data_IF_519003898247
#
_entry.id   IF_519003898247
#
_cell.length_a   1.000
_cell.length_b   1.000
_cell.length_c   1.000
_cell.angle_alpha   90.00
_cell.angle_beta   90.00
_cell.angle_gamma   90.00
#
_symmetry.space_group_name_H-M   'P 1'
#
loop_
_entity.id
_entity.type
_entity.pdbx_description
1 polymer ?
#
# COMPACT_ATOMS: atom_id res chain seq x y z
N UNK A 1 13.95 13.90 1.11
CA UNK A 1 12.78 12.60 0.14
C UNK A 1 12.06 13.65 -0.13
N UNK A 2 12.65 14.25 -1.51
CA UNK A 2 11.83 15.12 -2.38
C UNK A 2 12.36 15.09 -3.95
N UNK A 3 11.37 14.73 -5.05
CA UNK A 3 11.17 15.05 -6.60
C UNK A 3 13.03 14.89 -6.95
N UNK A 4 14.02 14.28 -7.54
CA UNK A 4 15.37 14.61 -7.29
C UNK A 4 15.98 15.93 -8.40
N UNK A 5 16.08 16.61 -8.33
CA UNK A 5 16.57 17.79 -8.98
C UNK A 5 16.94 17.65 -10.41
N UNK A 6 17.61 16.65 -10.76
CA UNK A 6 17.30 16.41 -12.51
C UNK A 6 16.45 15.82 -13.13
N UNK A 7 15.28 15.78 -12.46
CA UNK A 7 13.52 15.71 -13.09
C UNK A 7 12.54 17.01 -13.16
N UNK A 8 13.46 18.37 -12.45
CA UNK A 8 12.71 19.48 -12.23
C UNK A 8 13.36 20.43 -13.26
N UNK A 9 14.15 20.50 -14.02
CA UNK A 9 14.91 21.55 -15.37
C UNK A 9 13.87 21.47 -16.52
N UNK A 10 13.01 22.60 -16.43
CA UNK A 10 11.99 22.83 -17.89
C UNK A 10 12.46 23.26 -18.79
N UNK A 11 13.59 23.29 -18.99
CA UNK A 11 14.43 24.68 -19.96
C UNK A 11 15.41 23.40 -20.37
N UNK A 12 15.58 22.51 -20.16
CA UNK A 12 17.18 21.20 -20.59
C UNK A 12 17.25 20.02 -20.29
N UNK A 13 16.01 19.57 -19.62
CA UNK A 13 16.03 18.09 -18.72
C UNK A 13 15.24 17.27 -20.01
N UNK A 14 15.91 16.38 -20.46
CA UNK A 14 15.08 15.16 -21.00
C UNK A 14 13.87 14.55 -20.01
N UNK A 15 14.31 14.62 -18.77
CA UNK A 15 13.64 13.74 -17.80
C UNK A 15 12.27 14.54 -17.10
N UNK A 16 12.08 16.18 -17.49
CA UNK A 16 11.01 17.01 -17.17
C UNK A 16 9.60 16.35 -17.84
N UNK A 17 8.86 16.33 -17.09
CA UNK A 17 7.69 16.41 -17.62
C UNK A 17 6.30 17.96 -16.89
N UNK A 18 6.21 17.84 -17.69
CA UNK A 18 5.22 19.34 -17.22
C UNK A 18 3.65 19.19 -16.54
N UNK A 19 3.36 17.47 -16.33
CA UNK A 19 1.97 17.29 -16.06
C UNK A 19 1.90 16.39 -14.50
N UNK A 20 3.02 17.09 -14.02
CA UNK A 20 3.34 16.94 -11.82
C UNK A 20 2.35 17.77 -11.61
N UNK A 21 2.24 17.70 -10.74
CA UNK A 21 1.29 18.47 -9.48
C UNK A 21 2.41 19.58 -8.90
N UNK A 22 2.35 20.73 -9.31
CA UNK A 22 3.50 22.05 -9.53
C UNK A 22 3.66 21.95 -7.52
N UNK A 23 2.70 22.02 -7.13
CA UNK A 23 2.51 22.02 -5.53
C UNK A 23 3.89 20.75 -4.95
N UNK A 24 4.17 19.74 -5.81
CA UNK A 24 4.58 18.82 -4.99
C UNK A 24 6.57 18.88 -5.58
N UNK A 25 6.62 19.80 -6.51
CA UNK A 25 8.12 19.89 -6.75
C UNK A 25 8.48 20.77 -5.64
N UNK A 26 9.95 20.16 -5.77
CA UNK A 26 11.12 20.76 -4.59
C UNK A 26 10.39 22.27 -4.06
N UNK A 27 10.80 22.69 -2.91
CA UNK A 27 11.08 21.87 -2.08
C UNK A 27 10.19 20.96 -1.15
N UNK A 28 9.04 20.78 -1.70
CA UNK A 28 8.04 19.00 -1.11
C UNK A 28 8.73 18.30 -0.86
N UNK A 29 8.63 17.81 0.37
CA UNK A 29 8.92 16.30 0.80
C UNK A 29 7.65 15.64 0.09
N UNK A 30 7.63 14.06 -0.35
CA UNK A 30 6.98 13.10 -0.54
C UNK A 30 6.40 12.86 0.90
N UNK A 31 4.69 12.53 0.69
CA UNK A 31 3.79 12.03 1.36
C UNK A 31 4.10 10.69 0.57
N UNK A 32 4.49 9.63 1.66
CA UNK A 32 4.42 8.01 1.23
C UNK A 32 2.86 7.62 1.04
N UNK A 33 2.15 8.35 2.25
CA UNK A 33 0.77 8.16 2.87
C UNK A 33 -0.22 8.93 2.15
N UNK A 34 -0.31 9.80 0.67
CA UNK A 34 -0.68 10.76 0.45
C UNK A 34 -1.88 10.39 0.17
N UNK A 35 -3.24 11.28 0.87
CA UNK A 35 -4.40 10.67 0.19
C UNK A 35 -5.41 11.60 -0.09
N UNK A 36 -4.67 12.71 -1.14
CA UNK A 36 -5.90 13.92 -1.74
C UNK A 36 -6.01 14.62 -0.67
N UNK A 37 -5.24 15.09 0.47
CA UNK A 37 -5.56 15.83 0.95
C UNK A 37 -3.95 16.61 1.61
N UNK A 38 -3.67 17.74 0.81
CA UNK A 38 -2.43 18.45 1.17
C UNK A 38 -2.14 18.69 2.55
N UNK A 39 -2.17 18.42 3.54
CA UNK A 39 -1.99 19.35 4.94
C UNK A 39 -0.31 19.26 4.91
N UNK A 40 -0.32 20.39 4.83
CA UNK A 40 1.18 21.09 5.18
C UNK A 40 1.69 20.47 6.70
N UNK A 41 2.94 19.98 6.57
CA UNK A 41 3.56 19.26 8.09
C UNK A 41 4.68 19.58 7.62
N UNK A 42 5.60 19.77 8.68
CA UNK A 42 7.02 20.39 8.82
C UNK A 42 7.67 18.99 7.91
N UNK A 43 8.96 19.78 7.11
CA UNK A 43 9.31 18.63 6.36
C UNK A 43 10.11 17.62 7.11
N UNK A 44 10.61 17.59 8.48
CA UNK A 44 11.31 17.02 9.24
C UNK A 44 10.30 15.92 9.88
N UNK A 45 8.69 16.30 10.09
CA UNK A 45 7.95 15.33 10.24
C UNK A 45 7.23 14.69 9.47
N UNK A 46 7.42 15.16 7.64
CA UNK A 46 7.06 14.07 6.97
C UNK A 46 8.04 12.96 6.79
N UNK A 47 9.35 13.63 6.93
CA UNK A 47 10.33 11.97 6.72
C UNK A 47 10.08 11.64 8.19
N UNK A 48 10.00 11.65 8.69
CA UNK A 48 9.63 10.31 10.11
C UNK A 48 8.32 10.11 9.29
N UNK A 49 7.55 10.36 8.98
CA UNK A 49 5.87 9.85 8.50
C UNK A 49 6.45 8.86 7.49
N UNK A 50 6.98 9.09 6.30
CA UNK A 50 7.67 8.49 5.69
C UNK A 50 8.40 7.14 5.84
N UNK A 51 9.26 7.14 7.05
CA UNK A 51 10.39 6.03 7.50
C UNK A 51 8.91 5.47 8.39
N UNK A 52 8.14 5.76 9.33
CA UNK A 52 7.50 5.08 10.04
C UNK A 52 6.21 4.42 8.76
N UNK A 53 5.63 5.07 7.84
CA UNK A 53 5.35 4.00 6.69
C UNK A 53 6.15 2.75 6.06
N UNK A 54 7.19 3.11 5.74
CA UNK A 54 8.25 2.02 5.11
C UNK A 54 8.55 1.14 6.05
N UNK A 55 8.49 1.56 7.61
CA UNK A 55 8.66 0.36 8.26
C UNK A 55 7.55 -0.42 8.72
N UNK A 56 6.29 -0.03 8.57
CA UNK A 56 5.06 -0.80 8.58
C UNK A 56 4.97 -1.46 7.72
N UNK A 57 4.83 -1.16 6.13
CA UNK A 57 4.60 -1.77 5.08
C UNK A 57 5.61 -3.30 4.98
N UNK A 58 7.07 -2.19 5.16
CA UNK A 58 8.12 -3.57 4.48
C UNK A 58 8.15 -4.52 5.64
N UNK A 59 8.19 -4.50 7.44
CA UNK A 59 8.46 -4.98 8.48
C UNK A 59 6.81 -5.68 8.78
N UNK A 60 6.43 -5.27 9.37
CA UNK A 60 4.94 -5.33 10.02
C UNK A 60 3.88 -6.13 9.11
N UNK A 61 3.60 -5.36 8.26
CA UNK A 61 2.64 -5.94 7.19
C UNK A 61 3.52 -7.16 6.35
N UNK A 62 4.59 -6.72 5.36
CA UNK A 62 4.92 -7.79 4.48
C UNK A 62 5.82 -8.75 5.02
N UNK A 63 4.91 -9.88 5.99
CA UNK A 63 5.89 -11.02 6.67
C UNK A 63 5.94 -11.87 5.65
N UNK A 64 4.85 -12.48 5.18
CA UNK A 64 4.95 -13.52 3.82
C UNK A 64 4.78 -13.13 2.41
N UNK A 65 4.80 -13.98 1.55
CA UNK A 65 5.19 -14.03 -0.22
C UNK A 65 3.60 -13.25 -0.61
N UNK A 66 2.75 -13.47 0.00
CA UNK A 66 1.34 -13.44 -0.33
C UNK A 66 1.38 -11.62 0.20
N UNK A 67 1.67 -11.55 1.08
CA UNK A 67 1.54 -10.10 1.92
C UNK A 67 2.30 -9.05 1.01
N UNK A 68 3.61 -9.59 0.48
CA UNK A 68 4.89 -8.87 0.14
C UNK A 68 4.08 -8.57 -1.34
N UNK A 69 3.61 -9.92 -2.06
CA UNK A 69 3.43 -9.60 -3.81
C UNK A 69 2.16 -9.37 -3.95
N UNK A 70 1.11 -10.05 -3.29
CA UNK A 70 -0.30 -10.26 -3.41
C UNK A 70 -0.88 -11.46 -3.50
N UNK A 71 -1.92 -12.24 -3.94
CA UNK A 71 -2.36 -13.04 -4.13
C UNK A 71 -1.86 -13.79 -5.90
N UNK A 72 -1.97 -15.22 -5.63
CA UNK A 72 -1.99 -15.67 -6.79
C UNK A 72 -3.13 -15.01 -8.08
N UNK A 73 -2.68 -14.87 -9.09
CA UNK A 73 -3.56 -14.68 -10.52
C UNK A 73 -2.87 -15.62 -11.71
N UNK A 74 -3.82 -16.31 -11.71
CA UNK A 74 -3.64 -17.55 -12.99
C UNK A 74 -4.16 -17.42 -14.26
N UNK A 75 -4.16 -18.08 -15.44
CA UNK A 75 -4.78 -18.08 -16.43
C UNK A 75 -6.67 -18.92 -16.31
N UNK A 76 -7.03 -18.18 -17.14
CA UNK A 76 -8.21 -18.23 -16.13
C UNK A 76 -9.05 -18.24 -15.17
N UNK A 77 -8.52 -16.96 -14.35
CA UNK A 77 -9.10 -16.73 -13.49
C UNK A 77 -10.33 -15.48 -13.94
N UNK A 78 -11.20 -14.93 -12.86
CA UNK A 78 -12.23 -14.06 -13.16
C UNK A 78 -11.97 -12.56 -12.53
N UNK A 79 -11.16 -11.63 -13.31
CA UNK A 79 -10.49 -10.85 -13.18
C UNK A 79 -11.10 -9.63 -12.53
N UNK A 80 -12.82 -9.57 -12.23
CA UNK A 80 -13.33 -8.63 -11.83
C UNK A 80 -13.56 -9.24 -10.72
N UNK A 81 -12.76 -10.58 -9.25
CA UNK A 81 -13.05 -10.92 -8.37
C UNK A 81 -11.04 -11.04 -7.82
N UNK A 82 -10.73 -11.04 -8.46
CA UNK A 82 -9.00 -11.54 -8.49
C UNK A 82 -8.82 -10.62 -6.24
N UNK A 83 -8.28 -11.12 -5.88
CA UNK A 83 -8.11 -10.89 -4.33
C UNK A 83 -6.44 -9.98 -4.57
N UNK A 84 -6.69 -8.31 -4.20
CA UNK A 84 -5.37 -8.07 -3.34
C UNK A 84 -3.80 -8.19 -4.02
N UNK A 85 -3.72 -6.99 -4.72
CA UNK A 85 -2.42 -6.69 -4.56
C UNK A 85 -1.52 -6.80 -3.47
N UNK A 86 0.03 -6.95 -3.19
CA UNK A 86 0.99 -6.51 -2.45
C UNK A 86 0.65 -5.64 -1.42
N UNK A 87 1.44 -5.50 -0.30
CA UNK A 87 1.35 -4.43 0.63
C UNK A 87 2.24 -2.80 0.14
N UNK A 88 3.68 -3.46 -0.65
CA UNK A 88 3.97 -2.85 -1.01
C UNK A 88 3.16 -1.55 -2.61
N UNK A 89 3.24 -2.51 -3.23
CA UNK A 89 2.00 -2.05 -4.94
C UNK A 89 0.81 -1.25 -3.84
N UNK A 90 0.03 -1.27 -2.57
CA UNK A 90 -0.62 -0.69 -2.16
C UNK A 90 -0.25 0.24 -1.02
N UNK A 91 1.02 0.36 -0.69
CA UNK A 91 1.39 1.76 -0.42
C UNK A 91 3.02 1.30 0.24
N UNK A 92 4.24 1.95 -0.58
CA UNK A 92 3.50 3.52 -1.04
C UNK A 92 3.64 3.47 -2.52
N UNK A 93 4.11 2.76 -2.87
CA UNK A 93 4.10 2.51 -4.78
C UNK A 93 2.47 3.44 -5.10
N UNK A 94 1.24 3.20 -4.93
CA UNK A 94 0.19 3.80 -5.32
C UNK A 94 0.13 5.51 -4.93
N UNK A 95 0.86 5.41 -3.95
CA UNK A 95 0.74 7.06 -3.25
C UNK A 95 1.76 7.74 -4.00
N UNK A 96 2.92 7.10 -4.51
CA UNK A 96 3.84 7.80 -5.33
C UNK A 96 3.17 8.39 -5.90
N UNK A 97 2.38 7.27 -7.11
CA UNK A 97 2.10 7.63 -8.18
C UNK A 97 1.11 8.61 -7.88
N UNK A 98 0.04 8.53 -7.18
CA UNK A 98 -0.82 9.73 -7.00
C UNK A 98 -0.52 10.99 -6.76
N UNK A 99 0.68 11.03 -5.82
CA UNK A 99 1.29 12.07 -5.37
C UNK A 99 1.68 13.26 -6.32
N UNK A 100 2.50 12.34 -7.24
CA UNK A 100 3.48 13.05 -8.27
C UNK A 100 2.26 13.61 -9.56
N UNK A 101 1.30 12.36 -9.99
CA UNK A 101 0.36 12.87 -11.03
C UNK A 101 -0.07 14.51 -10.96
N UNK A 102 -0.68 14.80 -12.41
CA UNK A 102 -1.29 16.26 -12.58
C UNK A 102 -2.35 16.55 -11.16
N UNK A 103 -2.73 17.58 -11.22
CA UNK A 103 -4.25 17.84 -10.19
C UNK A 103 -4.71 18.72 -11.01
N UNK A 104 -4.43 19.11 -12.29
CA UNK A 104 -5.26 20.37 -13.27
C UNK A 104 -6.24 20.12 -13.58
N UNK A 105 -6.98 18.05 -14.04
CA UNK A 105 -7.66 17.62 -13.54
C UNK A 105 -8.01 17.07 -12.46
N UNK A 106 -8.90 16.96 -11.62
CA UNK A 106 -8.98 16.23 -10.31
C UNK A 106 -9.79 14.58 -10.96
N UNK A 107 -10.20 14.89 -12.16
CA UNK A 107 -10.70 13.38 -12.58
C UNK A 107 -10.05 12.58 -13.15
N UNK A 108 -8.66 13.21 -13.60
CA UNK A 108 -7.17 13.09 -14.44
C UNK A 108 -6.27 13.21 -14.17
N UNK A 109 -5.31 12.53 -13.33
CA UNK A 109 -4.27 12.55 -12.73
C UNK A 109 -3.19 12.20 -13.38
N UNK A 110 -3.22 12.51 -15.09
CA UNK A 110 -2.18 12.39 -15.43
C UNK A 110 -0.72 12.35 -15.07
N UNK A 111 0.17 12.43 -15.45
CA UNK A 111 1.38 11.33 -16.00
C UNK A 111 1.23 9.84 -15.10
N UNK A 112 1.98 10.39 -13.90
CA UNK A 112 2.25 9.59 -13.29
C UNK A 112 1.30 8.96 -12.05
N UNK A 113 -0.16 9.63 -12.05
CA UNK A 113 -1.27 9.48 -11.29
C UNK A 113 -1.91 8.50 -11.67
N UNK A 114 -1.98 8.13 -13.19
CA UNK A 114 -2.73 6.87 -13.68
C UNK A 114 -1.78 5.98 -14.99
N UNK A 115 -2.44 4.53 -14.45
CA UNK A 115 -1.67 3.53 -14.74
C UNK A 115 -1.26 3.78 -16.65
N UNK A 116 -2.41 4.13 -17.53
CA UNK A 116 -2.27 3.86 -18.83
C UNK A 116 -1.27 5.32 -19.21
N UNK A 117 -0.95 6.03 -18.71
CA UNK A 117 -0.01 7.16 -18.92
C UNK A 117 1.14 7.34 -17.78
N UNK A 118 1.57 7.15 -17.14
CA UNK A 118 2.30 7.01 -15.87
C UNK A 118 3.46 6.90 -16.33
N UNK A 119 4.05 5.69 -17.42
CA UNK A 119 5.54 5.79 -17.90
C UNK A 119 5.65 6.57 -19.20
N UNK A 120 4.54 7.49 -19.45
CA UNK A 120 5.10 9.49 -20.41
C UNK A 120 6.17 10.08 -19.49
N UNK A 121 6.13 9.81 -18.29
CA UNK A 121 6.83 10.64 -17.10
C UNK A 121 8.06 9.79 -16.66
N UNK A 122 9.01 10.59 -17.46
CA UNK A 122 10.73 9.77 -16.85
C UNK A 122 10.76 9.17 -15.61
N UNK A 123 10.30 9.66 -14.64
CA UNK A 123 10.47 9.74 -13.14
C UNK A 123 10.04 8.42 -12.70
N UNK A 124 8.96 7.82 -13.72
CA UNK A 124 8.50 6.42 -13.31
C UNK A 124 9.29 5.17 -12.84
N UNK A 125 10.13 5.17 -14.58
CA UNK A 125 11.10 4.13 -14.24
C UNK A 125 11.93 4.06 -13.03
N UNK A 126 12.82 5.41 -12.58
CA UNK A 126 13.06 5.57 -10.92
C UNK A 126 12.48 5.17 -9.91
N UNK A 127 10.90 5.61 -9.78
CA UNK A 127 9.93 5.33 -9.25
C UNK A 127 10.07 3.37 -8.86
N UNK A 128 10.17 2.84 -10.04
CA UNK A 128 9.85 1.74 -10.55
C UNK A 128 11.34 0.82 -9.68
N UNK A 129 12.77 1.17 -10.29
CA UNK A 129 14.12 1.08 -9.72
C UNK A 129 13.88 0.87 -8.24
N UNK A 130 12.95 1.95 -7.24
CA UNK A 130 13.10 1.81 -5.90
C UNK A 130 12.17 0.90 -5.50
N UNK A 131 11.14 0.34 -6.27
CA UNK A 131 10.36 -0.63 -5.91
C UNK A 131 10.72 -1.47 -6.56
N UNK A 132 11.42 -2.08 -7.08
CA UNK A 132 12.57 -3.11 -7.57
C UNK A 132 13.44 -3.42 -6.30
N UNK A 133 14.14 -2.32 -6.20
CA UNK A 133 15.04 -2.13 -5.05
C UNK A 133 14.43 -2.45 -3.27
N UNK A 134 12.95 -2.35 -3.17
CA UNK A 134 12.47 -2.84 -1.73
C UNK A 134 12.02 -4.47 -1.98
N UNK A 135 12.30 -5.26 -2.79
CA UNK A 135 12.15 -6.64 -3.33
C UNK A 135 13.68 -7.36 -3.13
N UNK A 136 14.59 -6.70 -3.64
CA UNK A 136 15.77 -7.05 -3.14
C UNK A 136 16.08 -6.82 -1.62
N UNK A 137 15.82 -5.87 -0.82
CA UNK A 137 15.80 -5.26 0.61
C UNK A 137 15.11 -6.27 1.29
N UNK A 138 14.03 -6.84 0.90
CA UNK A 138 12.93 -7.35 1.31
C UNK A 138 13.68 -9.08 1.56
N UNK A 139 13.94 -9.47 0.54
CA UNK A 139 14.91 -11.01 0.68
C UNK A 139 16.09 -11.29 1.15
N UNK A 140 16.93 -10.07 1.05
CA UNK A 140 18.40 -9.92 1.47
C UNK A 140 18.36 -9.48 3.06
N UNK A 141 17.75 -8.34 3.36
CA UNK A 141 17.61 -7.82 4.90
C UNK A 141 16.62 -8.45 5.63
N UNK A 142 15.46 -8.76 4.95
CA UNK A 142 14.15 -8.80 6.38
C UNK A 142 13.75 -10.30 6.05
N UNK A 143 14.60 -11.32 5.38
CA UNK A 143 14.91 -12.49 5.29
C UNK A 143 13.08 -13.08 4.66
N UNK A 144 13.07 -12.25 3.87
CA UNK A 144 11.92 -13.21 2.95
C UNK A 144 12.06 -13.47 2.11
N UNK A 145 10.74 -14.52 1.08
CA UNK A 145 11.27 -15.72 0.18
C UNK A 145 10.00 -15.32 -0.84
N UNK A 146 10.79 -15.56 -2.05
CA UNK A 146 9.71 -15.79 -2.84
C UNK A 146 9.26 -16.57 -3.33
N UNK A 147 7.83 -16.93 -4.20
CA UNK A 147 7.17 -18.00 -4.23
C UNK A 147 7.44 -19.23 -4.64
N UNK A 148 7.31 -20.23 -4.43
CA UNK A 148 7.28 -21.38 -5.21
C UNK A 148 7.03 -22.19 -6.15
N UNK A 149 5.96 -21.27 -5.80
CA UNK A 149 4.51 -21.83 -7.54
C UNK A 149 4.78 -22.27 -8.41
N UNK A 150 4.98 -23.40 -8.74
CA UNK A 150 5.13 -23.78 -10.19
C UNK A 150 4.31 -22.39 -11.56
N UNK A 151 2.90 -22.43 -10.66
CA UNK A 151 2.56 -21.43 -11.75
C UNK A 151 2.81 -19.92 -11.98
N UNK A 152 3.20 -19.45 -10.93
CA UNK A 152 3.83 -18.01 -10.62
C UNK A 152 5.56 -17.90 -11.32
N UNK A 153 6.14 -19.68 -11.32
CA UNK A 153 7.63 -18.93 -11.91
C UNK A 153 7.55 -19.40 -13.10
N UNK A 154 6.12 -19.74 -13.24
CA UNK A 154 6.44 -19.93 -15.04
C UNK A 154 5.75 -19.23 -15.99
N UNK A 155 4.40 -18.45 -14.74
CA UNK A 155 4.23 -17.00 -15.90
C UNK A 155 5.33 -16.25 -16.65
N UNK A 156 5.20 -16.12 -17.57
CA UNK A 156 5.72 -15.31 -18.75
C UNK A 156 5.10 -14.00 -19.22
N UNK A 157 5.88 -13.14 -19.92
CA UNK A 157 6.06 -11.79 -20.33
C UNK A 157 6.74 -11.49 -21.39
N UNK A 158 6.19 -10.94 -22.71
CA UNK A 158 7.02 -10.54 -23.90
C UNK A 158 7.44 -9.05 -23.50
N UNK A 159 8.61 -8.69 -23.68
CA UNK A 159 9.03 -7.77 -24.05
C UNK A 159 9.91 -7.42 -25.55
N UNK A 160 9.79 -6.76 -25.75
CA UNK A 160 10.91 -5.81 -27.02
C UNK A 160 12.54 -5.19 -25.89
N UNK A 161 12.97 -6.17 -26.80
CA UNK A 161 14.89 -5.62 -26.06
C UNK A 161 15.46 -4.69 -27.08
N UNK A 162 16.59 -4.76 -26.98
CA UNK A 162 17.34 -3.73 -27.72
C UNK A 162 17.94 -3.17 -28.74
N UNK A 163 17.99 -4.66 -30.04
CA UNK A 163 17.64 -4.86 -31.15
C UNK A 163 16.01 -4.85 -31.56
N UNK A 164 15.00 -4.51 -30.73
CA UNK A 164 13.63 -4.36 -31.23
C UNK A 164 12.87 -5.98 -31.43
N UNK A 165 13.59 -6.88 -30.85
CA UNK A 165 12.92 -8.66 -30.99
C UNK A 165 12.29 -8.41 -29.39
N UNK A 166 11.42 -9.29 -30.11
CA UNK A 166 10.21 -9.67 -29.71
C UNK A 166 11.17 -11.21 -28.26
N UNK A 167 11.25 -10.96 -26.44
CA UNK A 167 11.89 -11.68 -26.05
C UNK A 167 10.59 -12.25 -24.74
N UNK A 168 10.50 -13.48 -25.03
CA UNK A 168 9.50 -13.87 -23.90
C UNK A 168 10.67 -14.17 -22.39
N UNK A 169 10.07 -13.69 -21.36
CA UNK A 169 10.77 -13.94 -20.06
C UNK A 169 10.17 -14.35 -19.25
N UNK A 170 10.78 -15.12 -18.32
CA UNK A 170 9.76 -16.13 -17.35
C UNK A 170 9.86 -15.14 -15.85
N UNK A 171 8.88 -15.07 -15.28
CA UNK A 171 9.42 -14.74 -13.26
C UNK A 171 10.96 -15.58 -12.95
N UNK A 172 10.65 -17.07 -12.78
CA UNK A 172 11.99 -17.71 -12.48
C UNK A 172 13.56 -17.40 -12.91
N UNK A 173 13.36 -16.45 -13.83
CA UNK A 173 14.77 -16.26 -14.86
C UNK A 173 15.18 -14.34 -14.45
N UNK A 174 14.09 -13.95 -13.47
CA UNK A 174 14.38 -12.40 -12.94
C UNK A 174 14.76 -13.02 -10.98
N UNK A 175 14.52 -13.85 -10.64
CA UNK A 175 14.74 -13.84 -9.07
C UNK A 175 16.25 -13.39 -8.73
N UNK A 176 16.76 -13.24 -9.24
CA UNK A 176 18.45 -12.83 -9.13
C UNK A 176 18.62 -11.65 -10.04
N UNK A 177 18.84 -10.78 -9.41
CA UNK A 177 19.32 -9.48 -10.48
C UNK A 177 20.87 -9.17 -10.48
N UNK A 178 21.73 -10.55 -10.12
CA UNK A 178 23.06 -10.59 -10.42
C UNK A 178 22.82 -11.51 -11.56
N UNK A 179 22.30 -12.01 -11.94
CA UNK A 179 22.04 -12.93 -13.17
C UNK A 179 21.47 -11.97 -14.33
N UNK A 180 20.89 -10.86 -14.00
CA UNK A 180 20.19 -9.95 -14.94
C UNK A 180 21.41 -9.32 -15.52
N UNK A 181 22.57 -9.02 -14.56
CA UNK A 181 23.76 -8.05 -15.15
C UNK A 181 23.44 -6.81 -13.86
N UNK A 182 22.78 -6.51 -12.86
CA UNK A 182 22.27 -5.60 -12.33
C UNK A 182 22.13 -5.30 -10.86
N UNK A 183 23.26 -4.27 -9.84
CA UNK A 183 22.53 -4.65 -8.48
C UNK A 183 22.43 -3.13 -8.08
N UNK A 184 21.51 -2.96 -6.92
CA UNK A 184 21.45 -1.67 -6.17
C UNK A 184 22.68 -1.21 -5.22
N UNK A 185 23.13 0.29 -5.74
CA UNK A 185 24.33 0.43 -4.70
C UNK A 185 23.66 0.51 -3.23
N UNK A 186 24.82 0.50 -1.99
CA UNK A 186 24.54 -0.14 -1.08
C UNK A 186 24.51 1.56 -0.26
N UNK A 187 23.32 2.02 0.10
CA UNK A 187 22.72 3.26 0.61
C UNK A 187 22.23 2.88 2.01
N UNK A 188 22.43 4.03 2.98
CA UNK A 188 21.60 3.55 4.77
C UNK A 188 20.11 3.40 4.36
N UNK A 189 19.52 2.87 4.95
CA UNK A 189 18.37 2.30 4.74
C UNK A 189 17.37 2.86 6.48
N UNK A 190 17.10 3.58 6.74
CA UNK A 190 16.72 4.39 8.04
C UNK A 190 15.34 4.12 8.70
N UNK A 191 14.47 3.20 7.30
CA UNK A 191 13.17 2.53 7.98
C UNK A 191 13.56 1.67 8.65
N UNK A 192 15.05 0.62 8.75
CA UNK A 192 14.98 -0.45 9.47
C UNK A 192 15.38 -0.40 10.46
N UNK A 193 15.67 1.23 11.29
CA UNK A 193 15.70 1.65 12.65
C UNK A 193 14.76 1.56 13.81
N UNK A 194 14.68 0.67 15.06
CA UNK A 194 13.95 0.37 15.92
C UNK A 194 13.17 1.74 16.12
N UNK A 195 13.78 3.21 16.62
CA UNK A 195 13.13 4.26 16.67
C UNK A 195 12.24 4.79 15.25
N UNK A 196 11.98 3.96 13.95
CA UNK A 196 11.14 4.12 13.56
C UNK A 196 10.07 3.60 13.17
N UNK A 197 9.48 2.97 14.38
CA UNK A 197 8.77 1.87 15.04
C UNK A 197 7.57 2.43 15.21
N UNK A 198 6.35 2.38 14.87
CA UNK A 198 4.99 3.25 15.18
C UNK A 198 5.01 2.95 16.75
N UNK A 199 4.16 4.05 17.14
CA UNK A 199 3.99 4.22 18.78
C UNK A 199 2.67 4.07 19.18
N UNK A 200 2.29 3.32 20.19
CA UNK A 200 1.02 3.93 20.51
C UNK A 200 0.27 5.20 21.04
N UNK A 201 -0.24 6.02 20.35
CA UNK A 201 -1.19 7.80 20.98
C UNK A 201 -1.52 7.38 22.61
N UNK A 202 -2.19 6.21 23.32
CA UNK A 202 -2.63 5.87 24.43
C UNK A 202 -2.63 4.24 24.27
N UNK A 203 -2.64 4.26 25.46
CA UNK A 203 -2.60 2.87 26.26
C UNK A 203 -4.25 2.39 25.88
N UNK A 204 -4.80 1.92 24.89
CA UNK A 204 -6.57 1.28 24.91
C UNK A 204 -7.37 1.40 26.36
N UNK A 205 -7.84 2.36 27.00
CA UNK A 205 -8.56 1.73 28.56
C UNK A 205 -9.85 1.25 28.31
N UNK A 206 -10.64 1.79 26.95
CA UNK A 206 -12.18 1.55 27.28
C UNK A 206 -12.13 1.57 25.47
N UNK A 207 -12.91 0.76 24.79
CA UNK A 207 -13.53 0.69 23.45
C UNK A 207 -14.58 1.28 23.50
N UNK A 208 -15.30 2.56 22.47
CA UNK A 208 -15.73 3.66 22.46
C UNK A 208 -17.56 2.23 21.77
N UNK A 209 -18.79 2.87 22.12
CA UNK A 209 -19.69 1.83 21.81
C UNK A 209 -19.61 1.94 20.34
N UNK A 210 -19.90 0.98 19.46
CA UNK A 210 -20.23 1.05 18.21
C UNK A 210 -20.84 -0.36 17.48
N UNK A 211 -21.76 -0.18 16.63
CA UNK A 211 -22.13 -1.38 16.00
C UNK A 211 -21.48 -2.50 15.32
N UNK A 212 -22.18 -3.91 15.16
CA UNK A 212 -21.49 -5.19 15.13
C UNK A 212 -21.16 -5.26 13.68
N UNK A 213 -20.24 -5.51 12.89
CA UNK A 213 -20.13 -5.52 11.34
C UNK A 213 -21.63 -5.83 10.88
N UNK A 214 -22.01 -7.10 11.33
CA UNK A 214 -23.20 -7.50 10.55
C UNK A 214 -24.54 -6.30 10.58
N UNK A 215 -24.76 -5.35 10.89
CA UNK A 215 -25.62 -4.18 11.50
C UNK A 215 -24.93 -2.77 10.12
N UNK A 216 -23.83 -2.84 9.62
CA UNK A 216 -23.48 -2.04 9.15
C UNK A 216 -23.20 -2.88 7.49
N UNK A 217 -22.53 -3.41 7.45
CA UNK A 217 -22.35 -4.20 5.95
C UNK A 217 -23.60 -5.29 5.21
N UNK A 218 -23.30 -4.93 3.94
CA UNK A 218 -23.06 -3.86 3.27
C UNK A 218 -23.16 -2.59 2.84
N UNK A 219 -22.47 -1.69 3.04
CA UNK A 219 -22.69 -0.01 2.61
C UNK A 219 -21.44 0.29 1.81
N UNK A 220 -21.74 1.50 1.53
CA UNK A 220 -20.94 2.13 0.75
C UNK A 220 -20.59 3.46 1.79
N UNK A 221 -18.87 3.33 1.78
CA UNK A 221 -18.11 4.27 2.80
C UNK A 221 -17.77 5.68 2.12
N UNK A 222 -18.95 6.52 2.12
CA UNK A 222 -18.84 7.93 1.88
C UNK A 222 -18.56 9.02 3.15
N UNK A 223 -18.46 8.35 4.27
CA UNK A 223 -18.16 8.84 5.60
C UNK A 223 -17.08 7.85 6.37
N UNK A 224 -16.63 8.13 7.37
CA UNK A 224 -16.11 7.08 8.47
C UNK A 224 -17.09 6.67 9.68
N UNK A 225 -16.33 5.14 9.35
CA UNK A 225 -17.34 3.93 9.76
C UNK A 225 -16.47 3.29 10.96
N UNK A 226 -17.31 2.96 12.16
CA UNK A 226 -16.43 2.65 13.06
C UNK A 226 -17.49 1.28 13.38
N UNK A 227 -16.65 0.19 13.96
CA UNK A 227 -17.44 -1.23 13.88
C UNK A 227 -16.63 -1.87 15.35
N UNK A 228 -17.50 -2.57 15.74
CA UNK A 228 -16.77 -3.61 17.06
C UNK A 228 -16.47 -5.07 16.37
N UNK A 229 -15.50 -5.41 15.97
CA UNK A 229 -15.19 -7.10 15.38
C UNK A 229 -14.85 -7.21 16.26
N UNK A 230 -15.27 -8.84 16.39
CA UNK A 230 -15.16 -10.19 17.27
C UNK A 230 -13.86 -10.52 16.86
N UNK A 231 -13.12 -10.65 18.12
CA UNK A 231 -11.66 -11.83 17.93
C UNK A 231 -12.31 -13.05 17.75
N UNK A 232 -11.79 -13.73 16.69
CA UNK A 232 -11.64 -15.45 17.20
C UNK A 232 -10.94 -15.67 18.31
N UNK A 233 -11.58 -16.41 19.13
CA UNK A 233 -10.65 -17.15 20.31
C UNK A 233 -10.14 -18.52 19.28
N UNK A 234 -8.76 -18.52 19.62
CA UNK A 234 -7.92 -19.53 19.56
C UNK A 234 -7.93 -20.87 20.25
N UNK A 235 -8.48 -22.15 19.74
CA UNK A 235 -8.31 -23.50 20.01
C UNK A 235 -6.99 -23.76 20.27
N UNK A 236 -6.05 -23.95 21.01
CA UNK A 236 -4.48 -24.78 21.11
C UNK A 236 -3.45 -23.83 21.57
N UNK A 237 -2.27 -24.08 21.74
CA UNK A 237 -1.09 -23.63 22.05
C UNK A 237 -0.08 -22.45 21.41
N UNK A 238 -0.66 -22.65 19.57
CA UNK A 238 0.66 -21.67 18.86
C UNK A 238 -0.06 -19.84 19.17
N UNK A 239 1.19 -19.61 18.70
CA UNK A 239 1.14 -18.15 17.90
C UNK A 239 0.75 -18.00 16.46
N UNK A 240 -0.43 -18.03 15.97
CA UNK A 240 -1.08 -17.63 14.45
C UNK A 240 -1.25 -16.23 14.67
N UNK A 241 -1.04 -15.85 13.49
CA UNK A 241 -1.25 -14.00 13.30
C UNK A 241 -2.64 -14.41 13.38
N UNK A 242 -2.86 -13.22 13.91
CA UNK A 242 -4.56 -12.47 13.83
C UNK A 242 -4.51 -11.76 12.33
N UNK A 243 -5.41 -11.79 11.36
CA UNK A 243 -5.80 -10.81 10.31
C UNK A 243 -7.06 -10.32 9.69
N UNK A 244 -6.70 -8.65 9.90
CA UNK A 244 -7.94 -8.22 9.98
C UNK A 244 -8.23 -7.75 8.44
N UNK A 245 -9.56 -8.40 7.73
CA UNK A 245 -9.66 -8.53 6.75
C UNK A 245 -10.88 -7.41 6.72
N UNK A 246 -10.52 -6.56 5.36
CA UNK A 246 -11.93 -5.76 4.54
C UNK A 246 -12.25 -6.49 3.27
N UNK A 247 -13.75 -7.16 3.66
CA UNK A 247 -14.35 -7.93 2.88
C UNK A 247 -15.01 -7.39 1.76
N UNK A 248 -14.67 -7.64 0.56
CA UNK A 248 -15.53 -7.21 -0.88
C UNK A 248 -15.78 -5.78 -1.28
N UNK A 249 -14.07 -5.33 -1.10
CA UNK A 249 -14.33 -4.37 -1.62
C UNK A 249 -14.42 -3.99 -3.12
N UNK A 250 -15.97 -2.99 -3.30
CA UNK A 250 -16.32 -3.28 -4.73
C UNK A 250 -16.12 -1.53 -5.14
N UNK A 251 -15.49 -1.14 -6.29
CA UNK A 251 -15.25 0.15 -7.14
C UNK A 251 -15.11 -0.06 -8.45
N UNK A 252 -14.96 1.18 -8.93
CA UNK A 252 -14.58 1.51 -10.31
C UNK A 252 -12.88 1.36 -10.63
N UNK A 253 -12.45 0.52 -11.33
CA UNK A 253 -10.93 0.33 -11.90
C UNK A 253 -10.64 1.51 -12.30
N UNK A 254 -11.58 2.18 -13.36
CA UNK A 254 -11.63 3.72 -13.80
C UNK A 254 -11.18 5.01 -12.63
N UNK A 255 -11.43 4.74 -11.70
CA UNK A 255 -11.61 5.94 -10.41
C UNK A 255 -10.40 5.50 -9.53
N UNK A 256 -9.78 6.92 -9.20
CA UNK A 256 -8.71 6.65 -8.28
C UNK A 256 -10.15 6.31 -6.91
N UNK A 257 -9.18 5.57 -6.09
CA UNK A 257 -10.32 5.18 -4.72
C UNK A 257 -9.05 5.36 -3.73
N UNK A 258 -9.72 5.59 -2.43
CA UNK A 258 -8.34 5.69 -1.23
C UNK A 258 -9.41 5.28 0.24
N UNK A 259 -9.00 4.77 1.11
CA UNK A 259 -9.61 5.19 2.36
C UNK A 259 -8.25 4.17 3.43
N UNK A 260 -8.27 4.70 4.51
CA UNK A 260 -7.72 4.49 5.99
C UNK A 260 -8.39 3.53 6.39
N UNK A 261 -7.23 2.56 6.79
CA UNK A 261 -8.04 1.57 8.42
C UNK A 261 -7.07 1.54 9.51
N UNK A 262 -7.95 1.91 10.59
CA UNK A 262 -7.85 2.61 12.07
C UNK A 262 -7.73 0.92 12.80
N UNK A 263 -7.16 0.64 13.33
CA UNK A 263 -7.86 0.03 14.89
C UNK A 263 -7.86 0.46 16.43
N UNK A 264 -8.31 0.94 17.18
CA UNK A 264 -8.64 0.91 18.75
C UNK A 264 -9.09 2.18 18.48
N UNK A 265 -9.05 2.97 17.07
CA UNK A 265 -8.78 4.28 17.14
C UNK A 265 -10.43 5.49 16.45
N UNK A 266 -10.66 5.88 17.38
CA UNK A 266 -11.95 6.72 16.83
C UNK A 266 -12.06 8.40 16.49
N UNK A 267 -10.65 8.97 17.31
CA UNK A 267 -10.36 10.16 16.66
C UNK A 267 -9.49 10.13 15.91
N UNK A 268 -9.60 9.76 14.85
CA UNK A 268 -8.84 9.54 13.49
C UNK A 268 -8.07 11.05 13.03
N UNK A 269 -8.67 12.01 13.15
CA UNK A 269 -7.91 13.75 12.93
C UNK A 269 -6.98 13.81 14.06
N UNK A 270 -6.50 12.93 14.97
CA UNK A 270 -5.38 13.41 15.99
C UNK A 270 -4.62 12.37 15.57
N UNK A 271 -4.85 10.70 14.53
CA UNK A 271 -4.07 9.65 14.59
C UNK A 271 -3.40 10.29 13.04
N UNK A 272 -1.99 9.83 13.32
CA UNK A 272 -0.75 9.83 12.42
C UNK A 272 0.03 8.75 11.60
N UNK A 273 0.40 8.98 10.58
CA UNK A 273 1.43 7.83 9.88
C UNK A 273 2.11 7.42 10.90
N UNK A 274 2.92 7.77 12.08
CA UNK A 274 3.72 7.17 13.02
C UNK A 274 2.60 6.74 14.09
N UNK A 275 1.27 6.61 14.27
CA UNK A 275 0.62 5.97 15.58
C UNK A 275 0.49 4.45 14.78
N UNK A 276 0.47 3.53 15.89
CA UNK A 276 0.24 2.26 15.99
C UNK A 276 -1.09 1.81 15.64
N UNK A 277 -2.04 2.35 15.77
CA UNK A 277 -3.45 2.31 15.74
C UNK A 277 -3.74 2.64 14.31
N UNK A 278 -3.18 3.45 13.49
CA UNK A 278 -3.07 3.24 12.22
C UNK A 278 -2.47 1.93 11.71
N UNK A 279 -3.30 1.57 10.88
CA UNK A 279 -2.63 0.09 9.99
C UNK A 279 -2.50 0.58 8.46
N UNK A 280 -2.63 1.78 8.01
CA UNK A 280 -2.51 1.69 6.73
C UNK A 280 -3.51 2.15 5.85
N UNK A 281 -3.61 1.65 4.09
CA UNK A 281 -4.95 2.28 3.27
C UNK A 281 -4.85 1.16 2.73
N UNK A 282 -6.07 0.94 1.97
CA UNK A 282 -6.23 0.65 -0.05
C UNK A 282 -6.40 1.59 -0.53
N UNK A 283 -5.70 1.66 -1.56
CA UNK A 283 -5.51 2.33 -2.92
C UNK A 283 -6.07 1.90 -3.88
N UNK A 284 -6.75 2.28 -5.08
CA UNK A 284 -6.60 1.88 -6.64
C UNK A 284 -6.33 3.20 -7.33
N UNK A 285 -5.42 2.67 -8.45
CA UNK A 285 -5.14 3.89 -9.59
C UNK A 285 -5.87 3.48 -10.70
N UNK A 286 -6.37 4.69 -11.45
CA UNK A 286 -7.09 4.43 -12.91
C UNK A 286 -6.22 3.79 -13.81
N UNK A 287 -6.89 2.55 -14.48
CA UNK A 287 -5.90 1.83 -15.55
C UNK A 287 -6.99 2.32 -17.03
N UNK A 288 -7.85 3.51 -16.80
CA UNK A 288 -8.09 3.85 -17.96
C UNK A 288 -9.27 3.41 -18.83
N UNK A 289 -9.69 2.21 -18.21
CA UNK A 289 -10.90 2.01 -18.52
C UNK A 289 -12.20 1.53 -17.68
N UNK A 290 -13.07 1.77 -17.63
CA UNK A 290 -14.18 1.21 -16.39
C UNK A 290 -14.30 -0.06 -16.19
N UNK A 291 -14.48 -0.74 -15.34
CA UNK A 291 -14.35 -1.72 -14.71
C UNK A 291 -14.71 -2.32 -12.91
N UNK A 292 -16.18 -2.32 -13.01
CA UNK A 292 -16.29 -3.07 -11.56
C UNK A 292 -15.63 -4.35 -11.14
N UNK A 293 -14.64 -4.35 -9.95
CA UNK A 293 -13.94 -4.93 -9.54
C UNK A 293 -14.18 -4.62 -7.74
N UNK A 294 -14.02 -6.04 -7.48
CA UNK A 294 -14.01 -6.33 -6.28
C UNK A 294 -13.07 -7.40 -5.46
N UNK A 295 -12.57 -6.73 -4.43
CA UNK A 295 -11.34 -7.01 -3.52
C UNK A 295 -11.23 -7.69 -2.42
N UNK A 296 -10.02 -8.41 -1.53
CA UNK A 296 -10.51 -7.71 -0.38
C UNK A 296 -8.53 -7.18 -0.07
N UNK A 297 -8.71 -6.37 1.16
CA UNK A 297 -7.43 -5.66 1.69
C UNK A 297 -7.11 -6.74 3.38
N UNK A 298 -6.16 -7.15 3.22
CA UNK A 298 -5.17 -7.80 4.81
C UNK A 298 -4.66 -7.11 5.56
N UNK A 299 -4.62 -6.87 6.80
CA UNK A 299 -4.07 -6.30 7.72
C UNK A 299 -3.50 -7.31 8.95
N UNK A 300 -1.95 -7.87 8.89
CA UNK A 300 -1.04 -8.33 10.45
C UNK A 300 -1.98 -7.64 11.09
N UNK A 301 -2.24 -7.54 12.57
CA UNK A 301 -2.79 -6.99 13.53
C UNK A 301 -2.47 -8.05 15.04
N UNK A 302 -1.52 -8.47 14.70
CA UNK A 302 -1.38 -9.51 15.97
C UNK A 302 -0.19 -8.93 16.51
N UNK A 303 0.72 -8.28 16.20
CA UNK A 303 1.81 -6.90 17.13
C UNK A 303 1.35 -5.91 16.90
N UNK A 304 0.37 -5.46 16.61
CA UNK A 304 -0.58 -4.05 16.45
C UNK A 304 -1.44 -4.27 17.72
N UNK A 305 -1.86 -5.17 18.09
CA UNK A 305 -2.48 -5.86 19.36
C UNK A 305 -1.80 -5.66 20.63
N UNK A 306 -0.48 -6.21 20.86
CA UNK A 306 0.86 -6.10 21.72
C UNK A 306 1.09 -4.79 21.94
N UNK A 307 1.22 -4.03 21.40
CA UNK A 307 1.79 -2.58 21.21
C UNK A 307 0.95 -2.04 21.66
N UNK A 308 -0.35 -2.17 21.61
CA UNK A 308 -1.65 -1.12 22.08
C UNK A 308 -2.12 -1.87 23.32
N UNK A 309 -1.52 -2.52 23.74
CA UNK A 309 -1.96 -3.76 25.48
C UNK A 309 -3.33 -4.29 24.92
N UNK A 310 -3.67 -4.80 24.31
CA UNK A 310 -5.04 -5.26 23.49
C UNK A 310 -4.98 -7.02 23.26
N UNK A 311 -3.82 -7.50 23.76
CA UNK A 311 -4.11 -8.79 23.62
C UNK A 311 -5.24 -9.61 24.18
N UNK A 312 -5.65 -8.96 25.17
CA UNK A 312 -6.79 -9.93 26.36
C UNK A 312 -7.60 -9.28 26.17
N UNK A 313 -8.31 -8.60 24.76
CA UNK A 313 -9.32 -7.92 24.62
C UNK A 313 -10.32 -8.95 23.89
N UNK A 314 -11.67 -9.43 23.72
CA UNK A 314 -12.22 -10.48 23.51
C UNK A 314 -12.54 -10.03 21.84
N UNK A 315 -12.61 -8.28 21.74
CA UNK A 315 -13.03 -6.87 20.43
C UNK A 315 -12.19 -6.59 20.25
N UNK A 316 -12.22 -5.45 18.74
CA UNK A 316 -11.34 -4.56 18.46
C UNK A 316 -12.14 -3.28 18.15
N UNK A 317 -12.11 -2.54 17.83
CA UNK A 317 -12.93 -1.03 17.25
C UNK A 317 -12.21 -1.41 15.88
N UNK A 318 -12.73 -1.07 14.57
CA UNK A 318 -11.72 -0.86 13.58
C UNK A 318 -12.68 0.32 12.78
N UNK A 319 -12.10 0.86 12.48
CA UNK A 319 -12.50 2.70 11.77
C UNK A 319 -11.95 2.69 10.34
N UNK A 320 -12.89 3.00 9.47
CA UNK A 320 -12.94 2.90 8.14
C UNK A 320 -12.78 4.02 7.69
N UNK A 321 -11.98 5.16 7.01
CA UNK A 321 -12.30 6.55 6.65
C UNK A 321 -12.01 6.74 5.28
N UNK A 322 -12.74 7.01 4.29
CA UNK A 322 -12.71 7.47 2.93
C UNK A 322 -11.54 8.83 2.48
N UNK A 323 -10.87 8.51 1.44
CA UNK A 323 -9.79 9.38 1.55
C UNK A 323 -10.26 10.19 0.17
N UNK A 324 -10.69 9.37 -0.67
CA UNK A 324 -11.08 9.55 -2.01
C UNK A 324 -12.51 10.51 -1.95
N UNK A 325 -12.64 10.84 -3.44
CA UNK A 325 -14.28 11.74 -3.86
C UNK A 325 -14.86 10.55 -4.00
N UNK A 326 -14.30 9.45 -5.34
CA UNK A 326 -15.14 8.33 -5.38
C UNK A 326 -15.28 7.05 -3.95
N UNK A 327 -16.45 6.69 -3.62
CA UNK A 327 -16.85 6.08 -3.15
C UNK A 327 -16.57 4.74 -3.14
N UNK A 328 -16.61 3.80 -2.10
CA UNK A 328 -16.34 2.27 -2.06
C UNK A 328 -17.00 1.60 -1.88
N UNK A 329 -18.11 0.45 -2.24
CA UNK A 329 -18.87 -0.55 -1.20
C UNK A 329 -17.79 -1.24 -0.54
N UNK A 330 -18.25 -1.57 0.23
CA UNK A 330 -17.78 -2.54 1.17
C UNK A 330 -18.61 -3.60 1.97
N UNK A 331 -18.51 -5.23 2.18
CA UNK A 331 -19.47 -6.11 2.33
C UNK A 331 -19.42 -6.32 3.47
N UNK A 332 -17.94 -6.25 4.20
CA UNK A 332 -17.93 -6.59 5.55
C UNK A 332 -16.29 -6.93 6.21
N UNK A 333 -16.42 -7.15 7.13
CA UNK A 333 -15.47 -6.66 8.43
C UNK A 333 -14.72 -7.37 8.92
N UNK A 334 -13.87 -8.55 8.93
CA UNK A 334 -14.01 -10.12 9.96
C UNK A 334 -12.08 -9.46 10.43
N UNK A 335 -12.01 -10.66 11.63
CA UNK A 335 -10.97 -11.19 12.03
C UNK A 335 -10.62 -12.55 11.57
N UNK A 336 -9.47 -13.30 11.28
CA UNK A 336 -9.55 -14.14 10.92
C UNK A 336 -7.78 -15.16 11.34
N UNK A 337 -7.26 -16.36 11.70
CA UNK A 337 -6.27 -16.03 11.90
C UNK A 337 -5.18 -16.81 10.37
N UNK A 338 -4.41 -16.73 9.93
CA UNK A 338 -3.22 -16.62 9.07
C UNK A 338 -3.68 -17.99 9.21
N UNK A 339 -3.60 -18.75 7.64
CA UNK A 339 -3.93 -20.44 7.41
C UNK A 339 -2.57 -21.04 7.03
#
# INVERSE_FOLDING_TARGET
MQIPPMYNSVVTSPLYDCLRNPDHLPPSVINLDWSNDDVTVDPEVQIKYNLYTMHRQMIKQSKSPTEFFGNPYRAGDDITTLNGAGEIEQTPHNNVHSWTGTVVDPSNLINMGAFYSAARDPIFYAHHANVDRMWTIWLNQLKGNNFTDPDWLNAYFIFYNEEAKPVRVRIQDCLDTTKLGYTYEDVPILWLDASTRPQPRAKAKTLPSAPDPAQVFPTTLDKPINVIVQRPKKSGSGSSEEILVIEGIEYDKGNYVKFNVYINEDDVNASHPDNTEYLGSFSNLPHGHRMSYKTNKRFRISEVLEELGARDYDRVLVTLVPKSVNPVKINGVKIVFDS
#
